data_IF_676128269383
#
_entry.id   IF_676128269383
#
_cell.length_a   1.000
_cell.length_b   1.000
_cell.length_c   1.000
_cell.angle_alpha   90.00
_cell.angle_beta   90.00
_cell.angle_gamma   90.00
#
_symmetry.space_group_name_H-M   'P 1'
#
loop_
_entity.id
_entity.type
_entity.pdbx_description
1 polymer ?
#
# COMPACT_ATOMS: atom_id res chain seq x y z
N UNK A 1 13.70 2.35 -10.14
CA UNK A 1 12.26 1.31 -9.42
C UNK A 1 11.38 2.62 -8.80
N UNK A 2 11.43 3.54 -7.78
CA UNK A 2 10.36 4.48 -7.76
C UNK A 2 9.97 5.07 -8.92
N UNK A 3 11.30 5.75 -9.72
CA UNK A 3 11.02 6.97 -10.60
C UNK A 3 10.26 6.46 -11.81
N UNK A 4 10.39 5.48 -12.55
CA UNK A 4 9.83 4.31 -13.36
C UNK A 4 8.05 4.19 -12.76
N UNK A 5 7.66 4.08 -11.60
CA UNK A 5 6.17 4.08 -11.38
C UNK A 5 5.18 5.02 -11.06
N UNK A 6 3.98 5.57 -11.79
CA UNK A 6 3.36 6.46 -11.52
C UNK A 6 2.50 6.83 -10.56
N UNK A 7 2.50 5.40 -9.37
CA UNK A 7 1.98 5.75 -8.27
C UNK A 7 2.84 4.39 -7.43
N UNK A 8 3.13 5.06 -6.52
CA UNK A 8 3.83 3.76 -5.11
C UNK A 8 2.71 3.88 -3.88
N UNK A 9 2.51 3.01 -3.51
CA UNK A 9 1.35 2.39 -2.86
C UNK A 9 2.54 1.89 -1.57
N UNK A 10 1.96 2.88 -0.44
CA UNK A 10 2.65 2.09 1.04
C UNK A 10 2.36 2.00 2.16
N UNK A 11 2.35 0.62 2.59
CA UNK A 11 1.06 -0.48 4.03
C UNK A 11 1.92 0.60 4.86
N UNK A 12 3.26 0.58 4.80
CA UNK A 12 3.43 0.98 6.27
C UNK A 12 3.76 1.89 6.98
N UNK A 13 3.93 1.96 8.09
CA UNK A 13 4.12 3.22 8.47
C UNK A 13 5.16 4.50 8.65
N UNK A 14 4.75 5.56 8.16
CA UNK A 14 5.52 6.54 7.93
C UNK A 14 6.65 6.23 8.47
N UNK A 15 6.71 6.20 9.34
CA UNK A 15 8.61 6.90 10.29
C UNK A 15 9.53 5.46 9.90
N UNK A 16 8.72 4.87 9.16
CA UNK A 16 9.81 3.67 8.84
C UNK A 16 10.14 3.87 6.74
N UNK A 17 9.60 4.60 6.75
CA UNK A 17 9.78 4.94 4.95
C UNK A 17 11.49 5.51 4.79
N UNK A 18 11.98 5.09 3.72
CA UNK A 18 13.45 5.20 3.51
C UNK A 18 13.26 6.57 2.49
N UNK A 19 14.24 7.53 2.38
CA UNK A 19 13.71 9.01 1.93
C UNK A 19 13.74 9.11 0.95
N UNK A 20 14.23 7.57 -0.17
CA UNK A 20 13.65 7.72 -1.52
C UNK A 20 12.36 8.25 -1.94
N UNK A 21 11.32 7.54 -1.18
CA UNK A 21 10.03 7.36 -1.09
C UNK A 21 9.41 9.06 -0.90
N UNK A 22 10.05 9.38 0.24
CA UNK A 22 9.00 10.55 0.77
C UNK A 22 9.67 11.72 -0.38
N UNK A 23 10.74 11.93 -0.70
CA UNK A 23 11.24 12.92 -1.69
C UNK A 23 10.14 12.81 -3.55
N UNK A 24 10.02 11.34 -3.87
CA UNK A 24 9.19 10.93 -5.08
C UNK A 24 8.24 11.59 -5.50
N UNK A 25 7.30 12.26 -4.04
CA UNK A 25 5.93 12.91 -4.64
C UNK A 25 4.97 11.98 -5.28
N UNK A 26 5.13 10.80 -5.43
CA UNK A 26 4.14 10.15 -6.01
C UNK A 26 3.68 8.58 -4.89
N UNK A 27 4.05 9.11 -3.34
CA UNK A 27 3.87 8.00 -2.71
C UNK A 27 2.10 8.03 -1.93
N UNK A 28 1.32 7.01 -2.12
CA UNK A 28 -0.23 7.15 -1.59
C UNK A 28 0.45 6.44 0.07
N UNK A 29 -0.52 6.80 0.94
CA UNK A 29 -0.18 6.10 1.85
C UNK A 29 -1.51 5.21 1.95
N UNK A 30 -1.41 3.87 2.67
CA UNK A 30 -2.45 2.90 2.58
C UNK A 30 -2.17 2.25 4.53
N UNK A 31 -3.28 3.22 5.32
CA UNK A 31 -3.11 2.81 6.24
C UNK A 31 -4.36 1.35 6.48
N UNK A 32 -3.18 0.14 6.63
CA UNK A 32 -3.29 -1.09 6.90
C UNK A 32 -3.04 -1.55 7.31
N UNK A 33 -3.87 -2.54 8.38
CA UNK A 33 -3.50 -3.33 9.38
C UNK A 33 -2.29 -4.42 9.38
N UNK A 34 -1.35 -4.33 9.75
CA UNK A 34 0.06 -5.09 9.94
C UNK A 34 -0.56 -6.95 9.94
N UNK A 35 -0.20 -7.65 8.73
CA UNK A 35 -0.98 -9.33 8.71
C UNK A 35 0.55 -10.05 9.56
N UNK A 36 1.86 -9.20 9.70
CA UNK A 36 2.35 -9.91 10.48
C UNK A 36 2.01 -10.00 12.12
N UNK A 37 1.92 -11.69 12.17
CA UNK A 37 1.65 -12.73 13.59
C UNK A 37 -0.03 -12.66 13.56
N UNK A 38 -0.50 -12.24 13.20
CA UNK A 38 -2.22 -12.14 13.25
C UNK A 38 -2.90 -13.58 12.77
N UNK A 39 -3.82 -14.32 13.11
CA UNK A 39 -4.83 -15.28 12.82
C UNK A 39 -4.92 -15.65 10.95
N UNK A 40 -4.91 -16.31 10.33
CA UNK A 40 -5.07 -16.55 8.77
C UNK A 40 -6.12 -15.97 8.02
N UNK A 41 -7.72 -16.09 9.34
CA UNK A 41 -8.63 -15.15 9.23
C UNK A 41 -8.65 -13.93 8.97
N UNK A 42 -7.93 -13.76 9.84
CA UNK A 42 -7.64 -11.82 9.92
C UNK A 42 -6.50 -11.15 8.97
N UNK A 43 -5.75 -12.21 8.16
CA UNK A 43 -4.93 -11.90 6.78
C UNK A 43 -5.84 -11.94 6.44
N UNK A 44 -6.94 -13.22 5.64
CA UNK A 44 -7.56 -12.88 4.48
C UNK A 44 -8.39 -11.86 4.74
N UNK A 45 -9.03 -11.19 5.95
CA UNK A 45 -10.11 -10.19 5.80
C UNK A 45 -9.02 -8.88 5.23
N UNK A 46 -8.11 -8.87 5.51
CA UNK A 46 -6.84 -7.53 4.91
C UNK A 46 -6.28 -7.53 3.57
N UNK A 47 -6.26 -9.21 3.03
CA UNK A 47 -5.99 -9.62 1.84
C UNK A 47 -7.61 -9.16 1.07
N UNK A 48 -8.63 -8.85 1.24
CA UNK A 48 -9.66 -8.98 0.77
C UNK A 48 -9.94 -7.22 0.78
N UNK A 49 -9.49 -6.60 1.58
CA UNK A 49 -9.57 -5.21 1.71
C UNK A 49 -8.32 -4.93 1.04
N UNK A 50 -7.61 -5.34 0.77
CA UNK A 50 -5.95 -4.84 -0.20
C UNK A 50 -6.74 -4.95 -1.83
N UNK A 51 -7.41 -5.43 -2.01
CA UNK A 51 -8.02 -6.18 -3.17
C UNK A 51 -8.96 -5.52 -3.63
N UNK A 52 -9.90 -5.14 -2.67
CA UNK A 52 -10.75 -3.75 -3.27
C UNK A 52 -10.27 -2.30 -3.32
N UNK A 53 -9.28 -2.35 -2.81
CA UNK A 53 -8.60 -0.59 -2.81
C UNK A 53 -7.71 -1.53 -4.12
N UNK A 54 -7.21 -2.18 -4.49
CA UNK A 54 -6.48 -2.23 -5.78
C UNK A 54 -7.27 -2.10 -6.79
N UNK A 55 -8.20 -2.63 -6.74
CA UNK A 55 -9.94 -2.91 -7.53
C UNK A 55 -9.64 -1.02 -8.65
N UNK A 56 -10.49 -0.59 -6.54
CA UNK A 56 -10.21 0.73 -7.51
C UNK A 56 -9.26 1.42 -7.86
N UNK A 57 -8.27 1.93 -7.55
CA UNK A 57 -7.54 2.05 -7.92
C UNK A 57 -6.83 1.78 -9.61
N UNK A 58 -7.28 0.39 -9.93
CA UNK A 58 -7.03 0.00 -11.33
C UNK A 58 -8.34 1.14 -11.68
N UNK A 59 -9.37 0.94 -11.39
CA UNK A 59 -10.52 1.58 -12.22
C UNK A 59 -10.37 3.31 -12.17
N UNK A 60 -9.61 3.66 -11.31
CA UNK A 60 -9.37 5.25 -11.76
C UNK A 60 -8.11 5.77 -12.01
N UNK A 61 -7.32 4.72 -12.69
CA UNK A 61 -6.26 4.77 -13.69
C UNK A 61 -6.30 4.08 -14.61
N UNK A 62 -7.38 3.40 -14.79
CA UNK A 62 -7.88 2.66 -16.60
C UNK A 62 -8.67 3.61 -17.13
#
# INVERSE_FOLDING_TARGET
MVDAADKVIVMAERETWPDYLVESGKVEFWDTEDAFNIPIDAVRAIKDQIKVRVEELVRETG
#
